data_IF_079517013556
#
_entry.id   IF_079517013556
#
_cell.length_a   1.000
_cell.length_b   1.000
_cell.length_c   1.000
_cell.angle_alpha   90.00
_cell.angle_beta   90.00
_cell.angle_gamma   90.00
#
_symmetry.space_group_name_H-M   'P 1'
#
loop_
_entity.id
_entity.type
_entity.pdbx_description
1 polymer ?
#
# COMPACT_ATOMS: atom_id res chain seq x y z
N UNK A 1 46.34 5.28 10.42
CA UNK A 1 45.49 5.77 9.86
C UNK A 1 43.76 5.12 9.47
N UNK A 2 43.59 4.48 10.36
CA UNK A 2 42.42 3.67 10.25
C UNK A 2 41.10 4.78 9.88
N UNK A 3 40.62 3.99 8.43
CA UNK A 3 39.52 4.80 8.05
C UNK A 3 37.86 4.36 8.82
N UNK A 4 37.23 4.61 9.70
CA UNK A 4 36.27 4.14 9.97
C UNK A 4 35.31 3.57 9.03
N UNK A 5 34.56 2.91 9.37
CA UNK A 5 33.54 2.11 8.83
C UNK A 5 32.47 3.44 8.82
N UNK A 6 31.67 3.50 7.72
CA UNK A 6 30.02 4.46 7.70
C UNK A 6 29.20 3.39 7.77
N UNK A 7 29.34 1.82 8.31
CA UNK A 7 28.56 1.08 8.25
C UNK A 7 27.67 1.02 9.76
N UNK A 8 28.45 1.44 10.76
CA UNK A 8 27.38 1.70 12.27
C UNK A 8 26.49 2.68 11.85
N UNK A 9 25.85 3.86 11.27
CA UNK A 9 25.15 4.62 11.27
C UNK A 9 24.18 4.29 10.65
N UNK A 10 24.28 3.67 9.62
CA UNK A 10 23.03 3.02 8.64
C UNK A 10 22.20 1.89 9.38
N UNK A 11 23.24 1.00 9.86
CA UNK A 11 22.10 -0.23 10.85
C UNK A 11 21.87 0.53 12.01
N UNK A 12 22.55 1.48 12.68
CA UNK A 12 21.70 2.26 13.65
C UNK A 12 20.20 2.93 13.29
N UNK A 13 20.06 3.22 12.23
CA UNK A 13 18.67 3.88 11.65
C UNK A 13 17.70 3.47 10.95
N UNK A 14 18.01 1.78 10.91
CA UNK A 14 16.74 0.80 10.48
C UNK A 14 16.26 0.04 11.82
N UNK A 15 17.45 -0.12 12.51
CA UNK A 15 17.01 -0.22 14.08
C UNK A 15 15.98 0.12 14.41
N UNK A 16 15.98 1.88 14.49
CA UNK A 16 15.41 2.57 15.05
C UNK A 16 14.16 2.75 15.20
N UNK A 17 13.91 2.62 13.62
CA UNK A 17 12.60 2.57 12.85
C UNK A 17 11.72 1.22 13.46
N UNK A 18 12.52 0.13 13.45
CA UNK A 18 11.49 -1.24 14.37
C UNK A 18 10.75 -1.17 15.08
N UNK A 19 12.27 -0.67 16.26
CA UNK A 19 12.46 -0.78 17.60
C UNK A 19 11.10 0.27 18.13
N UNK A 20 10.59 1.41 17.54
CA UNK A 20 9.81 2.39 17.88
C UNK A 20 8.01 2.00 17.08
N UNK A 21 7.96 1.26 15.82
CA UNK A 21 6.81 0.71 15.48
C UNK A 21 6.11 -0.42 16.26
N UNK A 22 6.52 -0.84 17.54
CA UNK A 22 5.91 -1.71 18.32
C UNK A 22 5.16 -1.40 19.43
N UNK A 23 5.58 -0.13 19.86
CA UNK A 23 5.29 0.68 20.83
C UNK A 23 4.24 2.45 20.59
N UNK A 24 2.74 1.45 20.46
CA UNK A 24 1.92 2.35 20.66
C UNK A 24 1.34 4.02 19.87
N UNK A 25 2.40 4.13 19.00
CA UNK A 25 2.03 4.68 17.96
C UNK A 25 0.89 4.46 16.79
N UNK A 26 0.00 5.46 16.33
CA UNK A 26 -1.01 4.68 15.77
C UNK A 26 0.17 5.27 14.51
N UNK A 27 0.04 3.75 13.17
CA UNK A 27 0.35 4.18 11.56
C UNK A 27 -0.37 4.31 11.41
N UNK A 28 0.14 5.60 10.08
CA UNK A 28 -0.54 6.34 9.56
C UNK A 28 -0.01 5.66 7.53
N UNK A 29 -1.10 5.16 7.14
CA UNK A 29 -1.21 4.74 5.79
C UNK A 29 -1.51 5.92 4.79
N UNK A 30 -0.83 6.59 4.10
CA UNK A 30 -1.40 7.27 2.94
C UNK A 30 -1.24 6.29 1.46
N UNK A 31 -2.71 6.45 0.71
CA UNK A 31 -2.46 5.87 -0.67
C UNK A 31 -3.06 6.86 -1.59
N UNK A 32 -2.77 6.76 -2.29
CA UNK A 32 -3.54 7.54 -3.84
C UNK A 32 -4.85 6.70 -4.27
N UNK A 33 -6.36 7.20 -3.87
CA UNK A 33 -7.07 6.43 -4.84
C UNK A 33 -7.10 6.82 -6.14
N UNK A 34 -6.66 7.63 -6.58
CA UNK A 34 -7.29 7.31 -8.20
C UNK A 34 -6.39 6.61 -8.76
N UNK A 35 -5.11 6.70 -8.41
CA UNK A 35 -4.23 5.42 -9.39
C UNK A 35 -4.62 4.15 -9.03
N UNK A 36 -4.84 3.56 -7.57
CA UNK A 36 -5.71 2.56 -7.29
C UNK A 36 -7.26 2.24 -8.08
N UNK A 37 -8.17 3.09 -8.18
CA UNK A 37 -9.02 2.89 -8.80
C UNK A 37 -9.08 2.77 -10.83
N UNK A 38 -7.93 3.32 -10.99
CA UNK A 38 -7.76 3.35 -12.02
C UNK A 38 -6.95 1.65 -12.60
N UNK A 39 -5.98 0.89 -11.38
CA UNK A 39 -5.69 -0.31 -11.72
C UNK A 39 -6.70 -1.26 -11.38
N UNK A 40 -7.37 -1.22 -10.11
CA UNK A 40 -8.42 -1.89 -9.93
C UNK A 40 -9.45 -2.37 -11.22
N UNK A 41 -9.74 -1.20 -11.98
CA UNK A 41 -10.51 -0.99 -13.72
C UNK A 41 -9.41 -1.96 -14.74
N UNK A 42 -8.30 -2.07 -14.40
CA UNK A 42 -7.51 -3.01 -15.67
C UNK A 42 -7.14 -3.67 -14.97
N UNK A 43 -7.15 -4.19 -14.10
CA UNK A 43 -7.03 -5.93 -13.34
C UNK A 43 -8.48 -6.44 -13.53
N UNK A 44 -9.32 -6.22 -13.49
CA UNK A 44 -10.40 -7.31 -13.59
C UNK A 44 -11.49 -6.94 -14.76
N UNK A 45 -11.82 -8.31 -15.22
CA UNK A 45 -12.47 -8.23 -16.32
C UNK A 45 -14.30 -7.55 -16.22
N UNK A 46 -14.42 -6.64 -16.69
CA UNK A 46 -15.65 -5.69 -16.88
C UNK A 46 -17.35 -6.37 -16.62
N UNK A 47 -17.15 -7.41 -17.53
CA UNK A 47 -18.12 -8.08 -17.87
C UNK A 47 -18.75 -8.90 -16.50
N UNK A 48 -17.72 -9.43 -15.79
CA UNK A 48 -17.96 -10.24 -14.78
C UNK A 48 -18.47 -9.20 -13.18
N UNK A 49 -18.55 -8.30 -13.40
CA UNK A 49 -18.78 -6.67 -12.52
C UNK A 49 -19.26 -5.59 -13.06
N UNK A 50 -20.79 -6.03 -13.67
CA UNK A 50 -21.64 -5.23 -13.98
C UNK A 50 -23.21 -5.35 -12.76
N UNK A 51 -23.64 -3.83 -13.14
CA UNK A 51 -25.11 -3.63 -12.67
C UNK A 51 -25.97 -4.43 -13.58
N UNK A 52 -27.38 -4.79 -12.88
CA UNK A 52 -28.50 -5.04 -13.65
C UNK A 52 -29.08 -4.39 -15.13
N UNK A 53 -28.10 -2.89 -14.92
CA UNK A 53 -28.54 -2.08 -16.02
C UNK A 53 -27.08 -1.96 -17.33
N UNK A 54 -26.03 -2.95 -16.56
CA UNK A 54 -24.99 -3.24 -17.62
C UNK A 54 -23.97 -2.17 -16.84
N UNK A 55 -24.14 -1.30 -16.21
CA UNK A 55 -23.21 -0.50 -15.41
C UNK A 55 -21.67 -1.06 -15.02
N UNK A 56 -20.69 -0.81 -15.16
CA UNK A 56 -19.28 -1.63 -14.58
C UNK A 56 -19.07 -0.91 -13.53
N UNK A 57 -19.15 -2.22 -12.51
CA UNK A 57 -18.82 -1.93 -11.68
C UNK A 57 -17.39 -2.35 -10.92
N UNK A 58 -16.02 -3.14 -11.89
CA UNK A 58 -14.69 -3.74 -11.28
C UNK A 58 -14.26 -2.69 -10.95
N UNK A 59 -13.84 -1.58 -10.72
CA UNK A 59 -13.20 -0.79 -10.56
C UNK A 59 -13.31 -0.59 -8.91
N UNK A 60 -14.82 -0.71 -8.59
CA UNK A 60 -14.75 -0.05 -7.29
C UNK A 60 -15.05 -1.37 -6.20
N UNK A 61 -15.11 -2.64 -6.77
CA UNK A 61 -15.07 -3.79 -6.63
C UNK A 61 -13.78 -4.07 -6.41
N UNK A 62 -12.88 -3.94 -7.34
CA UNK A 62 -11.49 -4.46 -6.77
C UNK A 62 -10.95 -3.31 -6.26
N UNK A 63 -11.20 -2.13 -6.10
CA UNK A 63 -10.16 -0.93 -5.12
C UNK A 63 -10.87 -1.36 -3.58
N UNK A 64 -12.05 -1.35 -3.61
CA UNK A 64 -12.56 -2.07 -1.68
C UNK A 64 -11.91 -3.29 -1.64
N UNK A 65 -11.84 -4.19 -2.29
CA UNK A 65 -10.85 -5.64 -2.13
C UNK A 65 -9.87 -5.57 -1.87
N UNK A 66 -9.03 -4.34 -2.30
CA UNK A 66 -7.70 -3.65 -2.32
C UNK A 66 -7.47 -3.59 -0.42
N UNK A 67 -8.56 -3.19 0.13
CA UNK A 67 -8.28 -2.62 1.42
C UNK A 67 -9.16 -3.59 2.26
N UNK A 68 -9.72 -4.54 2.02
CA UNK A 68 -10.59 -5.00 3.15
C UNK A 68 -9.85 -6.39 2.87
N UNK A 69 -8.79 -7.23 2.47
CA UNK A 69 -7.74 -8.25 2.69
C UNK A 69 -7.02 -8.04 2.59
#
# INVERSE_FOLDING_TARGET
>A
MGRARIGGVAETASKKTEKTAGAGRPRLMLMDGHSLAYRAFFALPAENFTTATGQPTNAIYGFASMLAN
#
